data_IF_734320076649
#
_entry.id   IF_734320076649
#
_cell.length_a   1.000
_cell.length_b   1.000
_cell.length_c   1.000
_cell.angle_alpha   90.00
_cell.angle_beta   90.00
_cell.angle_gamma   90.00
#
_symmetry.space_group_name_H-M   'P 1'
#
loop_
_entity.id
_entity.type
_entity.pdbx_description
1 polymer ?
#
# COMPACT_ATOMS: atom_id res chain seq x y z
N UNK A 1 -28.55 17.71 9.49
CA UNK A 1 -28.66 17.94 8.20
C UNK A 1 -27.47 18.97 7.74
N UNK A 2 -27.18 18.48 6.20
CA UNK A 2 -25.87 18.80 5.28
C UNK A 2 -26.69 20.78 4.73
N UNK A 3 -25.63 21.27 4.79
CA UNK A 3 -26.09 23.02 4.52
C UNK A 3 -25.26 22.85 2.82
N UNK A 4 -25.68 24.00 1.81
CA UNK A 4 -25.09 24.17 0.77
C UNK A 4 -24.25 24.68 0.92
N UNK A 5 -23.62 25.05 1.79
CA UNK A 5 -22.10 25.07 1.30
C UNK A 5 -21.26 23.69 1.96
N UNK A 6 -21.75 23.26 2.57
CA UNK A 6 -21.19 21.99 2.33
C UNK A 6 -20.80 20.79 1.38
N UNK A 7 -22.34 21.11 0.96
CA UNK A 7 -22.55 20.56 -0.77
C UNK A 7 -21.38 21.25 -1.75
N UNK A 8 -21.63 22.17 -1.80
CA UNK A 8 -20.62 23.08 -2.41
C UNK A 8 -19.30 22.50 -2.61
N UNK A 9 -19.01 22.97 -0.97
CA UNK A 9 -17.37 22.44 -0.35
C UNK A 9 -17.01 20.61 -1.19
N UNK A 10 -18.05 20.07 -1.22
CA UNK A 10 -17.56 18.44 -1.77
C UNK A 10 -17.48 19.07 -3.26
N UNK A 11 -18.33 19.34 -3.83
CA UNK A 11 -18.07 19.59 -5.14
C UNK A 11 -16.81 20.22 -5.34
N UNK A 12 -16.21 21.56 -5.01
CA UNK A 12 -15.36 22.17 -5.10
C UNK A 12 -13.74 20.91 -5.26
N UNK A 13 -14.19 20.02 -3.94
CA UNK A 13 -13.04 18.82 -4.34
C UNK A 13 -12.71 18.02 -4.85
N UNK A 14 -13.80 17.55 -5.39
CA UNK A 14 -14.09 16.49 -6.34
C UNK A 14 -13.34 17.40 -7.85
N UNK A 15 -13.75 18.64 -7.92
CA UNK A 15 -13.11 19.67 -9.45
C UNK A 15 -11.33 19.68 -8.86
N UNK A 16 -11.53 20.17 -7.73
CA UNK A 16 -9.83 20.15 -7.73
C UNK A 16 -9.06 18.72 -7.90
N UNK A 17 -9.32 17.45 -7.42
CA UNK A 17 -9.05 16.15 -7.78
C UNK A 17 -9.51 16.02 -9.29
N UNK A 18 -10.23 16.66 -9.83
CA UNK A 18 -9.82 16.37 -11.54
C UNK A 18 -8.46 16.73 -11.47
N UNK A 19 -7.91 18.02 -11.65
CA UNK A 19 -7.07 18.67 -12.02
C UNK A 19 -5.84 18.25 -11.52
N UNK A 20 -5.60 18.35 -10.09
CA UNK A 20 -4.66 17.03 -9.37
C UNK A 20 -4.38 16.11 -10.29
N UNK A 21 -5.41 14.87 -10.53
CA UNK A 21 -5.02 13.68 -10.92
C UNK A 21 -5.02 13.87 -12.49
N UNK A 22 -4.98 14.73 -13.00
CA UNK A 22 -5.24 14.93 -14.68
C UNK A 22 -6.24 14.32 -15.39
N UNK A 23 -7.34 13.67 -15.11
CA UNK A 23 -7.66 12.73 -15.51
C UNK A 23 -8.04 12.72 -16.91
N UNK A 24 -8.30 14.12 -17.53
CA UNK A 24 -8.74 14.21 -18.89
C UNK A 24 -6.94 13.44 -19.35
N UNK A 25 -6.08 13.84 -19.39
CA UNK A 25 -4.98 13.22 -19.70
C UNK A 25 -4.92 11.86 -19.98
N UNK A 26 -4.77 11.02 -18.69
CA UNK A 26 -4.95 9.75 -18.16
C UNK A 26 -6.10 9.11 -18.98
N UNK A 27 -6.85 9.47 -19.34
CA UNK A 27 -8.22 8.84 -20.16
C UNK A 27 -7.44 9.12 -22.32
N UNK A 28 -6.79 10.12 -22.41
CA UNK A 28 -5.81 10.19 -23.50
C UNK A 28 -4.83 8.71 -23.59
N UNK A 29 -3.81 9.14 -22.75
CA UNK A 29 -3.01 7.83 -21.92
C UNK A 29 -3.84 6.57 -22.18
N UNK A 30 -4.70 6.22 -21.56
CA UNK A 30 -5.36 4.73 -21.32
C UNK A 30 -5.68 4.40 -23.24
N UNK A 31 -6.28 4.78 -23.35
CA UNK A 31 -6.51 4.35 -25.29
C UNK A 31 -5.30 4.44 -25.53
N UNK A 32 -4.20 5.18 -25.43
CA UNK A 32 -3.30 4.86 -26.45
C UNK A 32 -2.64 3.51 -25.43
N UNK A 33 -2.38 3.60 -24.64
CA UNK A 33 -1.91 1.96 -24.14
C UNK A 33 -2.83 1.08 -24.34
N UNK A 34 -4.00 1.25 -24.39
CA UNK A 34 -4.88 0.21 -25.05
C UNK A 34 -4.67 -0.29 -26.14
N UNK A 35 -4.81 0.67 -27.13
CA UNK A 35 -3.97 0.18 -28.73
C UNK A 35 -2.57 -0.47 -28.83
N UNK A 36 -1.96 0.18 -28.03
CA UNK A 36 -0.43 -0.89 -27.98
C UNK A 36 -0.55 -2.22 -27.90
N UNK A 37 -1.88 -2.83 -26.73
CA UNK A 37 -2.14 -4.07 -26.49
C UNK A 37 -2.65 -4.48 -27.35
N UNK A 38 -3.32 -4.16 -28.71
CA UNK A 38 -4.11 -4.83 -29.75
C UNK A 38 -2.81 -4.97 -30.73
N UNK A 39 -1.57 -4.43 -30.62
CA UNK A 39 -0.96 -4.43 -31.87
C UNK A 39 -0.29 -5.97 -32.26
N UNK A 40 0.31 -6.63 -33.25
CA UNK A 40 0.31 -7.92 -33.54
C UNK A 40 1.85 -8.25 -33.11
N UNK A 41 1.65 -9.13 -32.15
CA UNK A 41 3.11 -9.75 -31.65
C UNK A 41 2.91 -8.71 -30.43
N UNK A 42 2.16 -8.27 -29.63
CA UNK A 42 1.85 -7.98 -28.56
C UNK A 42 2.42 -9.31 -27.00
N UNK A 43 1.95 -10.23 -27.51
CA UNK A 43 1.84 -11.67 -26.19
C UNK A 43 2.71 -12.54 -26.90
N UNK A 44 3.59 -12.34 -27.53
CA UNK A 44 4.48 -12.66 -27.77
C UNK A 44 5.76 -12.84 -27.02
N UNK A 45 5.89 -11.36 -26.27
CA UNK A 45 6.92 -11.19 -25.07
C UNK A 45 6.07 -11.20 -23.33
N UNK A 46 6.15 -12.16 -22.83
CA UNK A 46 5.09 -11.95 -21.84
C UNK A 46 5.21 -11.25 -20.67
N UNK A 47 6.45 -10.83 -20.39
CA UNK A 47 7.69 -10.07 -19.53
C UNK A 47 7.09 -8.49 -19.73
N UNK A 48 7.22 -7.83 -21.30
CA UNK A 48 6.69 -6.52 -22.03
C UNK A 48 4.92 -6.75 -21.48
N UNK A 49 4.10 -8.14 -22.34
CA UNK A 49 3.04 -7.56 -21.96
C UNK A 49 2.51 -7.60 -20.58
N UNK A 50 2.99 -7.94 -19.45
CA UNK A 50 2.35 -7.87 -17.97
C UNK A 50 2.78 -7.02 -17.62
N UNK A 51 4.18 -5.79 -17.92
CA UNK A 51 4.46 -4.45 -17.76
C UNK A 51 3.35 -3.50 -17.64
N UNK A 52 3.12 -3.90 -19.26
CA UNK A 52 2.13 -2.46 -19.57
C UNK A 52 0.82 -3.01 -19.38
N UNK A 53 0.29 -4.48 -19.26
CA UNK A 53 -1.09 -4.44 -18.55
C UNK A 53 -1.36 -4.13 -17.34
N UNK A 54 0.23 -4.10 -16.47
CA UNK A 54 -0.12 -3.44 -15.07
C UNK A 54 -0.40 -1.69 -15.51
N UNK A 55 0.12 -0.96 -16.35
CA UNK A 55 0.13 0.26 -16.35
C UNK A 55 -1.04 0.81 -16.76
N UNK A 56 -2.01 0.06 -17.93
CA UNK A 56 -3.49 -0.08 -18.38
C UNK A 56 -4.01 -0.19 -17.24
N UNK A 57 -3.91 -1.11 -16.41
CA UNK A 57 -4.96 -1.35 -15.40
C UNK A 57 -5.06 -0.52 -13.87
N UNK A 58 -3.60 0.05 -13.80
CA UNK A 58 -3.35 1.14 -12.86
C UNK A 58 -3.93 3.27 -13.47
N UNK A 59 -4.37 2.87 -14.58
CA UNK A 59 -5.29 4.37 -14.96
C UNK A 59 -6.49 4.08 -15.30
N UNK A 60 -6.89 2.86 -14.99
CA UNK A 60 -8.15 2.47 -15.39
C UNK A 60 -8.79 2.36 -14.00
N UNK A 61 -7.71 2.22 -12.88
CA UNK A 61 -8.20 2.57 -11.53
C UNK A 61 -8.49 3.96 -11.42
N UNK A 62 -7.74 4.08 -11.62
CA UNK A 62 -7.66 6.32 -10.96
C UNK A 62 -8.67 6.64 -11.86
N UNK A 63 -8.74 6.42 -13.38
CA UNK A 63 -10.23 6.81 -14.13
C UNK A 63 -11.65 6.46 -13.54
N UNK A 64 -11.77 5.51 -12.84
CA UNK A 64 -12.53 4.44 -12.42
C UNK A 64 -12.60 5.24 -11.02
N UNK A 65 -12.18 5.17 -10.14
CA UNK A 65 -12.46 5.71 -8.64
C UNK A 65 -12.67 7.38 -8.87
N UNK A 66 -12.18 8.30 -9.93
CA UNK A 66 -12.67 9.68 -9.87
C UNK A 66 -14.08 9.48 -10.46
N UNK A 67 -14.48 8.79 -11.08
CA UNK A 67 -16.01 8.31 -11.46
C UNK A 67 -16.88 8.28 -10.52
N UNK A 68 -16.42 7.57 -10.00
CA UNK A 68 -17.40 7.00 -8.81
C UNK A 68 -17.24 8.03 -7.51
N UNK A 69 -16.37 8.99 -7.59
CA UNK A 69 -16.56 9.54 -6.37
C UNK A 69 -17.34 10.81 -7.15
N UNK A 70 -17.41 11.31 -8.08
CA UNK A 70 -18.20 12.11 -8.99
C UNK A 70 -19.06 11.72 -8.91
N UNK A 71 -19.65 10.59 -9.29
CA UNK A 71 -21.01 10.16 -9.20
C UNK A 71 -21.59 10.17 -8.05
N UNK A 72 -21.23 9.97 -6.93
CA UNK A 72 -21.58 10.02 -5.38
C UNK A 72 -21.85 11.50 -5.47
N UNK A 73 -21.00 12.35 -5.43
CA UNK A 73 -21.61 13.88 -5.59
C UNK A 73 -22.39 14.45 -6.24
N UNK A 74 -22.74 13.75 -7.25
CA UNK A 74 -23.72 13.97 -8.29
C UNK A 74 -25.18 13.57 -7.67
N UNK A 75 -25.06 12.06 -7.14
CA UNK A 75 -26.07 11.71 -6.15
C UNK A 75 -26.54 12.78 -4.98
N UNK A 76 -25.76 13.37 -4.56
CA UNK A 76 -25.67 13.96 -3.27
C UNK A 76 -25.90 15.18 -3.80
N UNK A 77 -26.13 15.68 -4.89
CA UNK A 77 -26.40 17.03 -5.24
C UNK A 77 -28.13 16.77 -5.54
N UNK A 78 -28.88 15.82 -5.80
CA UNK A 78 -29.43 15.19 -6.69
C UNK A 78 -31.27 14.62 -5.52
N UNK A 79 -29.87 14.28 -3.93
CA UNK A 79 -30.79 13.93 -2.84
C UNK A 79 -30.71 15.21 -2.13
N UNK A 80 -29.96 16.35 -2.03
CA UNK A 80 -30.08 17.27 -1.43
C UNK A 80 -31.17 18.26 -1.94
N UNK A 81 -31.56 18.15 -3.52
CA UNK A 81 -32.72 18.83 -4.41
C UNK A 81 -33.70 17.86 -3.97
N UNK A 82 -34.03 17.01 -3.76
CA UNK A 82 -35.13 16.11 -3.42
C UNK A 82 -35.51 16.39 -2.02
N UNK A 83 -34.77 16.47 -1.31
CA UNK A 83 -34.97 17.29 0.11
C UNK A 83 -35.49 19.06 0.13
N UNK A 84 -35.21 19.44 -0.57
CA UNK A 84 -36.23 20.77 -0.54
C UNK A 84 -37.33 20.78 -1.36
N UNK A 85 -37.83 19.23 -1.58
CA UNK A 85 -39.15 18.90 -2.39
C UNK A 85 -39.92 17.81 -1.74
N UNK A 86 -39.05 18.13 -0.08
CA UNK A 86 -39.62 17.00 0.44
C UNK A 86 -40.35 15.48 0.18
N UNK A 87 -39.38 15.19 -0.72
CA UNK A 87 -39.22 13.70 -1.20
C UNK A 87 -38.44 12.78 -0.92
N UNK A 88 -37.21 13.15 -0.04
CA UNK A 88 -36.33 12.00 0.63
C UNK A 88 -36.51 12.73 2.13
N UNK A 89 -35.84 12.10 2.95
CA UNK A 89 -35.61 12.65 4.36
C UNK A 89 -34.45 13.11 4.69
N UNK A 90 -34.22 13.93 5.52
CA UNK A 90 -32.52 14.55 6.16
C UNK A 90 -31.93 13.32 6.20
N UNK A 91 -32.28 12.46 7.06
CA UNK A 91 -31.31 11.06 7.29
C UNK A 91 -30.48 10.57 6.03
N UNK A 92 -31.38 9.83 4.72
CA UNK A 92 -31.14 9.83 3.90
C UNK A 92 -29.92 10.79 3.31
N UNK A 93 -29.57 12.33 3.28
CA UNK A 93 -28.78 13.06 2.63
C UNK A 93 -27.84 12.85 3.60
N UNK A 94 -27.64 12.68 4.69
CA UNK A 94 -26.43 12.47 5.72
C UNK A 94 -25.80 11.55 5.50
N UNK A 95 -26.43 11.09 5.11
CA UNK A 95 -25.96 9.16 4.79
C UNK A 95 -25.41 9.41 3.59
N UNK A 96 -25.93 9.88 2.54
CA UNK A 96 -25.04 10.22 1.39
C UNK A 96 -24.01 10.93 1.74
N UNK A 97 -24.34 12.18 2.50
CA UNK A 97 -23.17 12.84 2.66
C UNK A 97 -21.99 12.44 2.85
N UNK A 98 -22.12 11.52 4.24
CA UNK A 98 -21.18 10.86 5.14
C UNK A 98 -20.66 9.75 3.68
N UNK A 99 -21.05 9.43 3.07
CA UNK A 99 -20.30 7.86 2.14
C UNK A 99 -19.67 8.80 1.13
N UNK A 100 -20.23 10.51 0.60
CA UNK A 100 -19.23 10.78 -0.22
C UNK A 100 -18.27 11.37 0.08
N UNK A 101 -18.22 12.28 1.53
CA UNK A 101 -16.96 12.46 2.08
C UNK A 101 -15.46 11.38 1.97
N UNK A 102 -16.54 10.28 2.31
CA UNK A 102 -15.51 9.10 2.86
C UNK A 102 -14.88 8.64 1.26
N UNK A 103 -15.41 8.78 0.62
CA UNK A 103 -15.01 8.58 -1.00
C UNK A 103 -13.58 9.55 -1.71
N UNK A 104 -14.46 10.46 -1.52
CA UNK A 104 -13.34 12.07 -1.44
C UNK A 104 -12.39 11.60 -0.97
N UNK A 105 -12.32 11.55 0.90
CA UNK A 105 -10.72 11.81 1.20
C UNK A 105 -10.13 10.66 0.80
N UNK A 106 -10.57 9.22 0.99
CA UNK A 106 -10.06 7.99 0.32
C UNK A 106 -9.30 8.01 -1.14
N UNK A 107 -9.62 9.27 -1.95
CA UNK A 107 -8.99 9.24 -3.42
C UNK A 107 -8.05 10.37 -2.80
N UNK A 108 -8.40 11.33 -1.87
CA UNK A 108 -7.42 12.51 -1.64
C UNK A 108 -5.99 11.84 -1.32
N UNK A 109 -6.35 11.10 -0.24
CA UNK A 109 -5.34 10.29 0.74
C UNK A 109 -4.21 9.29 0.14
N UNK A 110 -4.98 8.52 -1.28
CA UNK A 110 -4.43 7.90 -2.47
C UNK A 110 -3.86 8.83 -3.23
N UNK A 111 -3.76 10.19 -3.40
CA UNK A 111 -3.45 10.91 -4.16
C UNK A 111 -2.16 11.75 -3.78
N UNK A 112 -1.95 11.25 -2.35
CA UNK A 112 -0.69 11.60 -2.00
C UNK A 112 0.45 10.94 -1.83
N UNK A 113 0.02 9.60 -1.74
CA UNK A 113 0.75 8.79 -2.46
C UNK A 113 1.43 8.64 -3.85
N UNK A 114 2.97 9.14 -3.61
CA UNK A 114 3.08 9.05 -5.02
C UNK A 114 4.54 8.83 -5.82
N UNK A 115 5.25 8.73 -4.54
CA UNK A 115 6.48 7.55 -4.39
C UNK A 115 6.36 6.49 -5.85
N UNK A 116 7.37 6.13 -6.23
CA UNK A 116 7.52 4.87 -6.85
C UNK A 116 7.17 3.63 -6.37
N UNK A 117 7.34 3.44 -5.16
CA UNK A 117 7.37 2.26 -4.76
C UNK A 117 5.98 2.11 -3.71
N UNK A 118 4.89 3.48 -3.43
CA UNK A 118 4.04 3.32 -2.67
C UNK A 118 2.64 2.70 -3.35
N UNK A 119 2.71 2.19 -4.86
CA UNK A 119 1.87 1.06 -5.30
C UNK A 119 2.07 -0.17 -5.05
N UNK A 120 3.47 -0.76 -4.76
CA UNK A 120 3.75 -2.03 -4.33
C UNK A 120 2.99 -2.46 -3.02
N UNK A 121 2.98 -3.74 -3.01
CA UNK A 121 3.03 -4.64 -1.35
C UNK A 121 4.02 -4.40 -0.64
N UNK A 122 3.85 -5.00 0.50
CA UNK A 122 5.17 -4.72 1.75
C UNK A 122 5.30 -6.18 2.35
N UNK A 123 6.73 -6.10 3.15
CA UNK A 123 7.03 -6.64 4.25
C UNK A 123 6.58 -6.11 5.14
N UNK A 124 5.77 -6.31 6.01
CA UNK A 124 6.09 -6.00 7.57
C UNK A 124 6.59 -6.82 8.49
N UNK A 125 7.31 -6.26 9.20
CA UNK A 125 8.23 -7.11 10.11
C UNK A 125 7.79 -5.98 11.06
N UNK A 126 7.32 -7.06 12.85
CA UNK A 126 6.97 -6.92 14.25
C UNK A 126 8.06 -7.42 15.04
N UNK A 127 9.02 -6.58 15.69
CA UNK A 127 9.56 -7.25 17.05
C UNK A 127 9.58 -7.11 18.22
N UNK A 128 9.32 -7.75 19.37
CA UNK A 128 8.98 -6.90 20.65
C UNK A 128 10.29 -6.30 20.84
N UNK A 129 9.90 -5.27 22.19
CA UNK A 129 11.30 -4.37 22.52
C UNK A 129 11.24 -4.88 23.72
N UNK A 130 11.83 -3.95 24.31
CA UNK A 130 12.23 -4.07 25.98
C UNK A 130 10.88 -4.18 26.52
N UNK A 131 10.80 -4.81 27.54
CA UNK A 131 9.65 -5.49 28.78
C UNK A 131 9.28 -6.40 28.71
N UNK A 132 10.01 -7.64 28.37
CA UNK A 132 9.81 -9.04 28.63
C UNK A 132 8.33 -9.13 27.55
N UNK A 133 7.32 -10.41 28.28
CA UNK A 133 6.39 -10.63 28.67
C UNK A 133 5.48 -9.67 28.15
N UNK A 134 5.62 -7.97 28.64
CA UNK A 134 4.54 -7.79 27.77
C UNK A 134 4.71 -7.05 27.07
N UNK A 135 6.35 -6.90 26.57
CA UNK A 135 6.57 -6.52 24.78
C UNK A 135 6.39 -7.50 23.87
N UNK A 136 6.04 -8.76 24.18
CA UNK A 136 5.99 -9.62 23.20
C UNK A 136 4.51 -9.93 23.62
N UNK A 137 3.32 -9.53 24.57
CA UNK A 137 2.24 -9.94 24.22
C UNK A 137 1.57 -8.08 23.52
N UNK A 138 2.56 -7.53 23.07
CA UNK A 138 2.13 -6.32 22.44
C UNK A 138 2.52 -5.89 21.38
N UNK A 139 3.48 -6.69 21.14
CA UNK A 139 3.90 -7.63 19.36
C UNK A 139 2.78 -8.11 18.87
N UNK A 140 2.29 -8.95 19.55
CA UNK A 140 0.77 -10.15 19.23
C UNK A 140 -0.43 -9.04 18.96
N UNK A 141 -0.11 -8.02 19.61
CA UNK A 141 -1.15 -6.83 19.81
C UNK A 141 -1.48 -6.26 18.38
N UNK A 142 -0.42 -6.02 17.88
CA UNK A 142 0.13 -4.97 16.55
C UNK A 142 -0.16 -5.95 15.62
N UNK A 143 0.34 -7.56 15.74
CA UNK A 143 0.53 -8.31 14.60
C UNK A 143 -1.27 -8.52 14.50
N UNK A 144 -1.86 -8.99 15.04
CA UNK A 144 -3.58 -8.77 14.65
C UNK A 144 -3.74 -7.61 14.33
N UNK A 145 -3.73 -6.38 14.81
CA UNK A 145 -4.28 -5.21 14.06
C UNK A 145 -4.04 -5.24 12.90
N UNK A 146 -2.38 -4.92 12.53
CA UNK A 146 -2.40 -5.43 11.02
C UNK A 146 -2.94 -6.57 10.21
N UNK A 147 -3.26 -7.68 10.60
CA UNK A 147 -3.76 -8.30 9.88
C UNK A 147 -5.39 -8.11 9.58
N UNK A 148 -5.64 -7.28 10.75
CA UNK A 148 -7.22 -6.77 10.42
C UNK A 148 -7.31 -5.57 9.76
N UNK A 149 -6.51 -5.00 9.45
CA UNK A 149 -6.66 -4.11 8.90
C UNK A 149 -6.28 -4.04 7.26
N UNK A 150 -5.49 -5.16 7.44
CA UNK A 150 -4.99 -6.20 5.98
C UNK A 150 -6.83 -6.32 5.44
N UNK A 151 -7.23 -7.55 6.05
CA UNK A 151 -8.69 -7.89 5.93
C UNK A 151 -10.04 -7.06 5.58
N UNK A 152 -9.61 -5.48 5.99
CA UNK A 152 -10.69 -5.07 5.93
C UNK A 152 -10.29 -4.33 4.50
N UNK A 153 -9.16 -4.07 4.28
CA UNK A 153 -8.67 -3.67 3.18
C UNK A 153 -8.85 -4.27 2.22
N UNK A 154 -9.12 -5.83 1.85
CA UNK A 154 -9.35 -6.85 1.17
C UNK A 154 -7.66 -7.17 0.76
N UNK A 155 -6.86 -6.90 1.20
CA UNK A 155 -5.31 -7.50 1.01
C UNK A 155 -5.14 -8.32 2.18
N UNK A 156 -3.97 -9.66 0.83
CA UNK A 156 -3.83 -11.01 1.21
C UNK A 156 -2.54 -10.72 2.17
N UNK A 157 -2.71 -11.59 3.30
CA UNK A 157 -1.30 -11.44 4.71
C UNK A 157 -1.33 -13.19 4.02
N UNK A 158 0.86 -13.36 4.09
CA UNK A 158 0.86 -14.34 4.73
C UNK A 158 1.98 -14.29 5.50
N UNK A 159 1.56 -15.11 6.34
CA UNK A 159 2.92 -15.08 7.46
C UNK A 159 4.19 -15.91 6.80
N UNK A 160 5.37 -15.07 6.62
CA UNK A 160 6.49 -15.67 6.24
C UNK A 160 7.66 -16.55 7.46
N UNK A 161 7.65 -15.79 8.83
CA UNK A 161 7.94 -16.24 9.70
C UNK A 161 7.78 -15.57 10.83
N UNK A 162 7.31 -16.64 11.79
CA UNK A 162 6.87 -16.18 13.40
C UNK A 162 8.13 -16.99 14.41
N UNK A 163 8.01 -16.12 15.67
CA UNK A 163 8.66 -16.62 16.60
C UNK A 163 7.68 -16.29 17.60
N UNK A 164 7.36 -17.63 18.28
CA UNK A 164 6.71 -17.27 19.74
C UNK A 164 7.19 -16.58 20.91
N UNK A 165 6.91 -16.28 21.83
CA UNK A 165 6.92 -15.44 23.00
C UNK A 165 7.19 -16.65 23.89
N UNK A 166 7.86 -15.90 25.22
CA UNK A 166 9.01 -17.62 26.05
C UNK A 166 7.15 -18.06 26.71
N UNK A 167 6.20 -17.32 27.64
CA UNK A 167 5.58 -17.13 27.92
C UNK A 167 4.19 -16.95 27.56
N UNK A 168 3.87 -15.81 26.53
CA UNK A 168 3.16 -14.95 25.96
C UNK A 168 3.26 -14.17 24.82
N UNK A 169 2.33 -14.03 23.89
CA UNK A 169 2.55 -13.47 22.55
C UNK A 169 3.85 -13.73 21.33
N UNK A 170 4.60 -12.99 21.03
CA UNK A 170 5.33 -13.16 19.63
C UNK A 170 6.79 -11.78 20.24
N UNK A 171 7.79 -12.84 19.78
CA UNK A 171 9.24 -12.02 20.05
C UNK A 171 9.61 -11.50 18.20
N UNK A 172 8.83 -12.06 17.54
CA UNK A 172 9.18 -11.45 15.74
C UNK A 172 8.29 -12.42 14.74
N UNK A 173 7.71 -11.20 14.26
CA UNK A 173 6.72 -11.59 12.77
C UNK A 173 7.21 -11.03 11.77
N UNK A 174 7.16 -11.59 10.53
CA UNK A 174 7.41 -11.08 9.52
C UNK A 174 6.27 -11.42 8.50
N UNK A 175 5.53 -10.84 7.85
CA UNK A 175 4.37 -11.08 7.17
C UNK A 175 4.56 -10.00 5.89
N UNK A 176 4.06 -10.74 4.55
CA UNK A 176 4.20 -10.22 3.79
C UNK A 176 2.41 -9.75 3.33
N UNK A 177 2.59 -8.32 3.13
CA UNK A 177 0.89 -7.91 2.91
C UNK A 177 0.87 -7.78 1.12
N UNK A 178 0.02 -8.47 0.71
CA UNK A 178 0.06 -8.53 -0.84
C UNK A 178 -1.44 -7.31 -1.22
N UNK A 179 -1.16 -6.25 -2.08
CA UNK A 179 -2.41 -5.71 -2.28
C UNK A 179 -1.91 -4.16 -3.01
N UNK A 180 -3.03 -3.76 -3.73
CA UNK A 180 -2.50 -2.31 -4.11
C UNK A 180 -2.56 -1.00 -3.02
N UNK A 181 -1.42 -0.22 -3.23
CA UNK A 181 -0.73 0.66 -2.33
C UNK A 181 -0.61 0.52 -0.84
N UNK A 182 -0.98 -1.75 -0.22
CA UNK A 182 -0.06 -1.77 1.07
C UNK A 182 1.09 -1.18 1.59
N UNK A 183 2.18 -0.86 0.96
CA UNK A 183 3.38 -0.19 1.13
C UNK A 183 3.34 1.22 1.16
N UNK A 184 2.30 2.04 0.31
CA UNK A 184 1.96 3.33 0.63
C UNK A 184 1.30 3.67 2.30
N UNK A 185 0.27 3.33 2.30
CA UNK A 185 -0.70 3.28 3.52
C UNK A 185 -0.15 2.94 4.48
N UNK A 186 1.31 1.73 4.87
CA UNK A 186 1.49 0.92 5.72
C UNK A 186 3.11 1.93 6.20
N UNK A 187 3.48 2.70 5.31
CA UNK A 187 5.30 2.99 5.49
C UNK A 187 5.15 4.12 6.58
N UNK A 188 4.54 4.48 7.41
CA UNK A 188 4.26 5.87 7.86
C UNK A 188 4.06 4.89 10.04
N UNK A 189 3.90 3.76 9.38
CA UNK A 189 3.79 2.69 10.35
C UNK A 189 5.46 2.55 10.58
N UNK A 190 6.34 2.91 10.38
CA UNK A 190 7.82 2.44 10.38
C UNK A 190 8.03 3.12 12.02
N UNK A 191 8.85 2.45 12.66
CA UNK A 191 8.97 2.70 14.00
C UNK A 191 8.99 1.93 15.63
N UNK A 192 8.62 2.76 16.28
CA UNK A 192 8.89 2.52 17.71
C UNK A 192 6.98 2.61 18.35
N UNK A 193 6.91 1.50 18.52
CA UNK A 193 4.82 1.78 18.77
C UNK A 193 5.06 1.55 20.54
N UNK A 194 4.41 2.00 20.94
CA UNK A 194 4.37 2.55 23.31
C UNK A 194 3.01 2.26 23.38
N UNK A 195 2.94 1.10 23.87
CA UNK A 195 1.61 0.31 25.01
C UNK A 195 2.30 0.73 26.02
N UNK A 196 1.10 1.68 27.13
CA UNK A 196 0.87 2.31 28.39
C UNK A 196 -0.28 1.75 29.01
N UNK A 197 -0.63 0.67 29.58
CA UNK A 197 -1.64 0.32 29.89
C UNK A 197 -1.20 -0.73 31.75
N UNK A 198 -2.45 -0.46 32.37
CA UNK A 198 -2.52 -1.87 33.67
C UNK A 198 -1.73 -3.55 32.89
N UNK A 199 -0.71 -3.48 33.39
CA UNK A 199 -0.55 -5.14 33.30
C UNK A 199 -1.41 -6.33 33.78
N UNK A 200 -1.48 -6.81 32.83
CA UNK A 200 -2.21 -8.40 32.77
C UNK A 200 -1.40 -9.72 33.83
N UNK A 201 0.20 -9.44 33.23
CA UNK A 201 1.13 -10.05 33.52
C UNK A 201 1.59 -9.59 35.16
N UNK A 202 1.12 -8.29 35.75
CA UNK A 202 1.61 -8.07 36.89
C UNK A 202 0.62 -8.16 38.21
N UNK A 203 0.94 -9.11 39.32
CA UNK A 203 0.04 -10.01 40.20
C UNK A 203 -0.22 -8.60 41.31
N UNK A 204 0.55 -6.89 40.95
CA UNK A 204 0.41 -5.66 42.17
C UNK A 204 -0.40 -4.91 40.88
N UNK A 205 -0.78 -5.27 39.60
CA UNK A 205 -1.88 -4.26 38.61
C UNK A 205 -0.91 -2.82 38.68
N UNK A 206 0.25 -3.08 38.44
CA UNK A 206 0.95 -1.72 38.11
C UNK A 206 1.04 -1.23 36.66
N UNK A 207 0.52 -0.11 36.88
CA UNK A 207 0.83 0.55 34.95
C UNK A 207 2.09 0.49 34.70
N UNK A 208 2.30 -0.45 33.53
CA UNK A 208 3.56 -0.50 32.91
C UNK A 208 3.47 -0.32 31.12
N UNK A 209 4.76 0.15 30.93
CA UNK A 209 5.26 1.23 29.58
C UNK A 209 5.98 -0.53 28.87
N UNK A 210 5.26 -0.72 27.87
CA UNK A 210 6.29 -1.75 26.72
C UNK A 210 6.32 -0.74 25.27
N UNK A 211 7.52 -1.47 24.50
CA UNK A 211 7.69 -1.43 23.24
C UNK A 211 7.72 -2.24 22.77
N UNK A 212 7.15 -2.33 21.29
CA UNK A 212 7.39 -2.84 20.18
C UNK A 212 7.58 -2.26 18.94
N UNK A 213 8.63 -2.53 17.87
CA UNK A 213 9.22 -2.15 16.71
C UNK A 213 8.75 -2.48 15.51
N UNK A 214 7.91 -2.37 14.23
CA UNK A 214 7.53 -2.15 13.36
C UNK A 214 8.65 -1.12 11.77
N UNK A 215 8.51 -2.61 11.15
CA UNK A 215 9.66 -2.35 10.04
C UNK A 215 8.52 -2.48 8.60
N UNK A 216 8.42 -1.77 7.97
CA UNK A 216 7.64 -1.86 6.45
C UNK A 216 8.71 -1.31 5.51
N UNK A 217 9.08 -2.42 4.42
CA UNK A 217 9.53 -2.46 3.07
C UNK A 217 8.66 -2.90 2.24
N UNK A 218 8.81 -1.88 1.27
CA UNK A 218 8.09 -2.50 -0.05
C UNK A 218 8.67 -3.79 -0.56
N UNK A 219 7.48 -4.93 -1.40
CA UNK A 219 7.70 -6.18 -1.71
C UNK A 219 8.23 -6.04 -3.52
N UNK A 220 10.19 -6.28 -3.65
CA UNK A 220 10.46 -5.76 -4.67
C UNK A 220 10.53 -7.72 -5.79
N UNK A 221 9.39 -7.29 -6.76
CA UNK A 221 9.56 -8.34 -7.43
C UNK A 221 10.95 -8.82 -8.60
N UNK A 222 12.12 -8.07 -7.81
CA UNK A 222 13.24 -8.41 -8.76
C UNK A 222 13.82 -9.49 -8.23
N UNK A 223 13.56 -10.25 -9.74
CA UNK A 223 14.08 -11.14 -9.82
C UNK A 223 16.09 -11.12 -10.61
N UNK A 224 16.78 -11.27 -9.48
CA UNK A 224 18.46 -10.89 -9.68
C UNK A 224 18.50 -12.95 -10.54
N UNK A 225 18.96 -12.61 -11.90
CA UNK A 225 19.56 -13.30 -12.40
C UNK A 225 20.86 -13.47 -11.86
N UNK A 226 21.01 -14.89 -10.89
CA UNK A 226 22.67 -15.19 -10.23
C UNK A 226 23.52 -16.35 -11.20
N UNK A 227 24.03 -15.97 -11.75
CA UNK A 227 25.59 -16.83 -12.12
C UNK A 227 26.51 -17.58 -11.24
N UNK A 228 26.69 -18.68 -11.35
CA UNK A 228 27.31 -19.45 -10.52
C UNK A 228 29.02 -18.92 -10.87
N UNK A 229 29.74 -18.28 -9.73
CA UNK A 229 31.14 -18.00 -10.05
C UNK A 229 32.16 -18.92 -10.32
N UNK A 230 31.88 -19.51 -8.89
CA UNK A 230 33.22 -21.28 -8.83
C UNK A 230 32.00 -22.33 -7.74
N UNK A 231 32.79 -23.12 -8.14
CA UNK A 231 31.79 -24.46 -7.41
C UNK A 231 33.09 -25.34 -6.31
N UNK A 232 33.12 -25.06 -5.38
CA UNK A 232 34.16 -26.07 -4.63
C UNK A 232 33.35 -26.93 -4.36
N UNK A 233 34.03 -28.47 -4.87
CA UNK A 233 33.18 -30.02 -4.55
C UNK A 233 34.01 -30.35 -3.81
N UNK A 234 34.80 -29.81 -2.96
CA UNK A 234 35.75 -30.76 -1.65
C UNK A 234 34.89 -30.07 -0.25
N UNK A 235 34.60 -28.47 -0.28
CA UNK A 235 33.86 -28.19 0.77
C UNK A 235 32.20 -27.95 0.67
N UNK A 236 31.87 -28.82 -0.63
CA UNK A 236 30.09 -28.37 -0.87
C UNK A 236 30.22 -27.01 -0.98
N UNK A 237 30.53 -26.30 -1.27
CA UNK A 237 30.20 -24.36 -1.33
C UNK A 237 30.22 -24.32 -3.28
N UNK A 238 28.92 -23.50 -2.94
CA UNK A 238 28.47 -22.65 -4.34
C UNK A 238 28.69 -20.83 -4.49
N UNK A 239 29.88 -20.32 -4.93
CA UNK A 239 29.75 -19.21 -5.07
C UNK A 239 28.93 -18.28 -6.27
N UNK A 240 28.05 -17.81 -5.48
CA UNK A 240 27.03 -17.08 -6.77
C UNK A 240 27.86 -15.55 -7.20
N UNK A 241 27.26 -15.09 -8.01
CA UNK A 241 27.37 -13.11 -8.27
C UNK A 241 26.24 -13.37 -8.95
N UNK A 242 26.10 -11.88 -8.93
CA UNK A 242 24.59 -11.17 -9.27
C UNK A 242 24.73 -10.21 -9.93
N UNK A 243 26.73 -9.50 -10.35
CA UNK A 243 27.11 -8.62 -10.96
C UNK A 243 27.66 -9.14 -12.54
N UNK A 244 27.55 -9.07 -13.49
CA UNK A 244 28.67 -9.88 -14.32
C UNK A 244 29.75 -8.53 -14.70
N UNK A 245 30.88 -9.23 -14.91
CA UNK A 245 31.91 -8.48 -14.81
C UNK A 245 32.13 -7.54 -15.91
N UNK A 246 31.07 -7.44 -16.96
CA UNK A 246 30.78 -6.85 -18.04
C UNK A 246 30.13 -5.52 -17.42
N UNK A 247 29.57 -5.77 -16.51
CA UNK A 247 28.53 -4.09 -15.57
C UNK A 247 29.44 -3.60 -14.58
N UNK A 248 30.88 -4.16 -14.14
CA UNK A 248 31.66 -3.05 -13.80
C UNK A 248 32.04 -1.65 -13.98
N UNK A 249 31.55 -0.88 -13.48
CA UNK A 249 31.86 0.69 -13.81
C UNK A 249 33.02 1.19 -14.06
N UNK A 250 33.77 0.56 -12.85
CA UNK A 250 35.25 0.96 -13.16
C UNK A 250 36.14 0.23 -14.70
N UNK A 251 35.58 -0.92 -15.13
CA UNK A 251 35.94 -1.38 -16.66
C UNK A 251 35.46 -0.73 -17.48
N UNK A 252 34.32 -0.36 -17.42
CA UNK A 252 33.88 0.64 -18.39
C UNK A 252 34.22 2.30 -18.68
N UNK A 253 35.04 2.37 -17.26
CA UNK A 253 34.98 3.69 -17.18
C UNK A 253 36.98 3.25 -17.96
N UNK A 254 37.55 2.26 -17.96
CA UNK A 254 39.12 2.22 -18.73
C UNK A 254 38.88 2.02 -20.03
N UNK A 255 37.70 1.47 -20.34
CA UNK A 255 37.78 1.45 -21.91
C UNK A 255 37.08 2.62 -22.39
N UNK A 256 36.33 3.54 -21.85
CA UNK A 256 35.76 4.85 -22.28
C UNK A 256 36.77 6.00 -22.34
N UNK A 257 37.84 5.86 -21.42
CA UNK A 257 38.50 6.08 -21.05
C UNK A 257 40.47 6.14 -20.88
N UNK A 258 40.63 5.96 -22.06
CA UNK A 258 41.90 5.04 -22.08
C UNK A 258 42.97 6.18 -21.49
N UNK A 259 43.80 5.89 -20.52
CA UNK A 259 44.74 7.17 -20.57
C UNK A 259 46.00 6.63 -21.08
#
# INVERSE_FOLDING_TARGET
>A
MITAEQLKEAKDRVEALNRYLDIDAKKIQLEEEQLRTQAPGFWDDAKKAEEQMKKVKSLEKWIEGYKEVKTLVDELELAFDFYKEEMVTEQEVDEAYAKTIEAVEALELKNMLRQEEDPMSCVLKINSGAGGTESQDWASMLMRMYMRYAEAQGYKVTISNLQDGDEAGIKTVTMEVEGDYAYGYLKSENGVHRLVRVSPYNAQGKRMTSFASVFVTPLVDDTIEVYVKDIDTENHKVSLGYKKAEDNPWEQLKNNYPI
#
